data_IF_003575896465
#
_entry.id   IF_003575896465
#
_cell.length_a   1.000
_cell.length_b   1.000
_cell.length_c   1.000
_cell.angle_alpha   90.00
_cell.angle_beta   90.00
_cell.angle_gamma   90.00
#
_symmetry.space_group_name_H-M   'P 1'
#
loop_
_entity.id
_entity.type
_entity.pdbx_description
1 polymer ?
#
# COMPACT_ATOMS: atom_id res chain seq x y z
N UNK A 1 -26.86 30.71 -34.60
CA UNK A 1 -28.11 29.45 -34.94
C UNK A 1 -28.11 28.51 -34.43
N UNK A 2 -27.09 27.94 -33.37
CA UNK A 2 -27.42 26.43 -32.68
C UNK A 2 -28.79 26.04 -32.89
N UNK A 3 -28.40 24.16 -32.85
CA UNK A 3 -29.05 23.26 -31.86
C UNK A 3 -28.37 21.79 -33.08
N UNK A 4 -27.82 21.11 -31.45
CA UNK A 4 -28.16 20.03 -30.87
C UNK A 4 -28.85 18.94 -31.66
N UNK A 5 -27.59 17.77 -31.88
CA UNK A 5 -28.82 16.56 -31.59
C UNK A 5 -27.92 15.54 -30.52
N UNK A 6 -28.62 14.83 -29.52
CA UNK A 6 -28.14 14.56 -28.03
C UNK A 6 -28.07 12.71 -28.36
N UNK A 7 -26.97 12.48 -28.25
CA UNK A 7 -26.82 10.98 -28.16
C UNK A 7 -27.47 9.96 -27.30
N UNK A 8 -27.78 9.11 -27.91
CA UNK A 8 -28.84 7.85 -27.05
C UNK A 8 -27.92 6.22 -26.97
N UNK A 9 -27.64 6.68 -25.46
CA UNK A 9 -27.59 5.12 -25.03
C UNK A 9 -27.86 3.91 -25.40
N UNK A 10 -27.66 2.38 -25.72
CA UNK A 10 -28.73 1.44 -25.70
C UNK A 10 -28.84 0.76 -24.13
N UNK A 11 -29.45 0.64 -23.64
CA UNK A 11 -30.32 -0.28 -22.41
C UNK A 11 -30.14 -1.79 -22.44
N UNK A 12 -28.84 -2.21 -21.80
CA UNK A 12 -29.33 -4.14 -22.03
C UNK A 12 -30.23 -4.73 -20.95
N UNK A 13 -30.96 -5.93 -21.89
CA UNK A 13 -31.78 -6.93 -21.34
C UNK A 13 -31.01 -8.06 -20.46
N UNK A 14 -31.93 -8.48 -19.80
CA UNK A 14 -31.70 -9.48 -19.19
C UNK A 14 -30.86 -10.92 -19.40
N UNK A 15 -29.99 -10.97 -18.20
CA UNK A 15 -29.46 -12.28 -18.06
C UNK A 15 -29.73 -13.74 -18.59
N UNK A 16 -28.92 -15.15 -18.44
CA UNK A 16 -29.42 -15.93 -17.07
C UNK A 16 -27.61 -16.04 -16.73
N UNK A 17 -28.00 -16.48 -15.02
CA UNK A 17 -26.76 -17.27 -14.18
C UNK A 17 -26.12 -18.34 -14.32
N UNK A 18 -25.12 -17.99 -13.69
CA UNK A 18 -24.29 -19.66 -13.32
C UNK A 18 -23.32 -18.85 -12.76
N UNK A 19 -22.08 -18.52 -11.43
CA UNK A 19 -22.54 -19.46 -10.46
C UNK A 19 -21.67 -19.61 -9.66
N UNK A 20 -20.41 -18.72 -9.27
CA UNK A 20 -19.27 -19.04 -8.31
C UNK A 20 -19.47 -18.07 -7.29
N UNK A 21 -19.62 -18.69 -5.88
CA UNK A 21 -19.84 -18.12 -4.51
C UNK A 21 -18.42 -17.72 -4.18
N UNK A 22 -18.00 -16.45 -4.14
CA UNK A 22 -16.91 -16.01 -3.20
C UNK A 22 -17.25 -15.48 -2.12
N UNK A 23 -16.62 -15.83 -1.36
CA UNK A 23 -16.90 -15.71 0.29
C UNK A 23 -16.59 -14.04 0.56
N UNK A 24 -17.08 -13.59 1.36
CA UNK A 24 -17.96 -12.38 1.79
C UNK A 24 -16.33 -11.84 2.69
N UNK A 25 -15.91 -10.69 2.36
CA UNK A 25 -15.31 -9.97 3.58
C UNK A 25 -16.03 -9.65 3.90
N UNK A 26 -16.94 -9.30 5.26
CA UNK A 26 -17.95 -9.20 5.93
C UNK A 26 -17.19 -7.90 6.02
N UNK A 27 -17.26 -6.75 5.85
CA UNK A 27 -16.55 -5.61 6.58
C UNK A 27 -18.33 -5.78 7.45
N UNK A 28 -17.93 -5.71 8.96
CA UNK A 28 -19.30 -6.06 9.96
C UNK A 28 -19.17 -4.37 10.05
N UNK A 29 -20.12 -4.31 9.18
CA UNK A 29 -20.92 -2.48 9.52
C UNK A 29 -21.42 -2.88 11.05
N UNK A 30 -20.80 -2.58 12.12
CA UNK A 30 -21.24 -1.73 13.09
C UNK A 30 -22.70 -1.05 13.13
N UNK A 31 -24.15 -1.50 12.78
CA UNK A 31 -24.84 -0.61 13.17
C UNK A 31 -24.91 -0.05 14.72
N UNK A 32 -23.88 1.66 14.53
CA UNK A 32 -24.71 2.43 15.53
C UNK A 32 -26.22 2.58 15.05
N UNK A 33 -27.03 2.71 15.87
CA UNK A 33 -28.33 3.26 16.23
C UNK A 33 -28.61 4.47 15.25
N UNK A 34 -29.53 4.73 14.17
CA UNK A 34 -29.81 6.10 13.98
C UNK A 34 -30.92 6.77 14.50
N UNK A 35 -30.72 7.72 15.14
CA UNK A 35 -31.74 9.15 15.23
C UNK A 35 -30.96 10.37 14.34
N UNK A 36 -31.99 9.95 13.19
CA UNK A 36 -32.31 11.75 12.43
C UNK A 36 -31.32 11.34 10.70
N UNK A 37 -31.52 10.88 10.07
CA UNK A 37 -32.02 10.52 8.92
C UNK A 37 -30.29 10.98 8.15
N UNK A 38 -29.42 10.99 8.77
CA UNK A 38 -27.63 10.60 8.23
C UNK A 38 -27.38 9.35 8.54
N UNK A 39 -26.67 8.38 7.31
CA UNK A 39 -25.80 7.34 6.92
C UNK A 39 -24.38 7.80 8.13
N UNK A 40 -24.10 7.50 9.67
CA UNK A 40 -23.32 7.64 10.00
C UNK A 40 -22.13 6.76 9.67
N UNK A 41 -21.25 6.75 8.75
CA UNK A 41 -20.49 5.93 8.56
C UNK A 41 -19.31 5.91 9.40
N UNK A 42 -19.68 4.52 10.74
CA UNK A 42 -18.34 4.32 11.65
C UNK A 42 -17.49 4.00 10.55
N UNK A 43 -16.55 4.10 10.31
CA UNK A 43 -15.00 3.94 10.18
C UNK A 43 -14.46 3.64 11.40
N UNK A 44 -14.91 2.23 11.43
CA UNK A 44 -13.91 1.52 13.13
C UNK A 44 -12.70 1.32 12.37
N UNK A 45 -11.64 2.19 13.32
CA UNK A 45 -10.19 2.32 13.62
C UNK A 45 -9.55 0.19 14.21
N UNK A 46 -8.91 0.05 13.25
CA UNK A 46 -8.27 -0.80 13.14
C UNK A 46 -6.62 -1.18 12.92
N UNK A 47 -6.29 -1.86 13.61
CA UNK A 47 -4.95 -2.40 14.00
C UNK A 47 -4.19 -2.47 12.85
N UNK A 48 -3.73 -2.52 12.15
CA UNK A 48 -2.84 -3.30 10.78
C UNK A 48 -1.29 -3.32 11.25
N UNK A 49 -1.13 -4.65 11.21
CA UNK A 49 0.69 -5.10 11.32
C UNK A 49 1.38 -4.74 10.21
N UNK A 50 2.62 -4.62 10.38
CA UNK A 50 3.85 -4.25 9.58
C UNK A 50 4.82 -5.49 9.74
N UNK A 51 5.59 -5.90 8.30
CA UNK A 51 6.90 -6.68 8.78
C UNK A 51 7.86 -6.11 7.83
N UNK A 52 8.40 -5.49 8.31
CA UNK A 52 10.17 -5.14 7.16
C UNK A 52 10.98 -6.19 7.07
N UNK A 53 11.50 -6.16 6.09
CA UNK A 53 12.40 -7.70 5.96
C UNK A 53 13.51 -6.67 5.25
N UNK A 54 14.65 -7.17 5.65
CA UNK A 54 16.01 -6.91 5.12
C UNK A 54 17.03 -7.79 5.24
N UNK A 55 17.57 -8.34 3.70
CA UNK A 55 18.32 -8.99 3.96
C UNK A 55 18.06 -10.46 4.35
N UNK A 56 16.63 -11.04 3.70
CA UNK A 56 16.00 -12.02 4.26
C UNK A 56 15.20 -12.03 5.76
N UNK A 57 15.78 -11.10 6.89
CA UNK A 57 15.42 -10.88 8.15
C UNK A 57 14.45 -10.12 8.33
N UNK A 58 13.37 -10.42 9.38
CA UNK A 58 12.46 -9.44 9.76
C UNK A 58 13.18 -8.33 10.71
N UNK A 59 13.10 -7.09 10.54
CA UNK A 59 13.92 -5.69 11.01
C UNK A 59 13.17 -4.89 11.36
N UNK A 60 13.30 -4.12 12.36
CA UNK A 60 12.89 -2.85 12.38
C UNK A 60 14.15 -1.92 12.26
N UNK A 61 13.89 -0.47 11.33
CA UNK A 61 15.22 0.50 11.30
C UNK A 61 14.54 1.49 11.66
N UNK A 62 15.76 2.16 12.08
CA UNK A 62 15.69 3.84 11.68
C UNK A 62 15.75 4.68 10.46
N UNK A 63 14.13 4.71 9.29
CA UNK A 63 14.30 5.00 8.24
C UNK A 63 14.97 6.33 7.57
N UNK A 64 15.62 6.85 8.27
CA UNK A 64 16.31 7.86 7.83
C UNK A 64 17.68 7.69 7.68
N UNK A 65 17.60 6.31 8.31
CA UNK A 65 19.67 6.14 8.28
C UNK A 65 19.85 4.94 6.69
N UNK A 66 18.47 4.62 6.11
CA UNK A 66 18.54 3.62 4.77
C UNK A 66 19.32 4.63 3.66
N UNK A 67 20.39 3.86 2.95
CA UNK A 67 20.82 4.72 1.54
C UNK A 67 21.25 3.60 0.86
N UNK A 68 21.57 3.76 -0.65
CA UNK A 68 21.73 2.82 -1.43
C UNK A 68 23.23 2.90 -1.62
N UNK A 69 24.33 3.24 -1.47
CA UNK A 69 25.92 3.40 -1.28
C UNK A 69 26.42 2.99 -0.07
N UNK A 70 27.17 2.76 0.33
CA UNK A 70 28.52 2.14 1.60
C UNK A 70 29.02 3.07 1.31
N UNK A 71 29.47 4.11 0.75
CA UNK A 71 30.53 4.83 0.38
C UNK A 71 31.07 6.00 2.08
N UNK A 72 30.14 6.13 2.81
CA UNK A 72 29.96 6.94 4.19
C UNK A 72 29.85 6.65 5.08
N UNK A 73 30.27 5.51 4.96
CA UNK A 73 30.41 4.76 6.52
C UNK A 73 30.07 4.93 7.63
N UNK A 74 28.47 5.05 7.50
CA UNK A 74 27.50 5.44 8.22
C UNK A 74 26.09 3.95 8.11
N UNK A 75 26.68 3.24 8.99
CA UNK A 75 26.00 1.88 8.79
C UNK A 75 24.17 1.99 8.87
N UNK A 76 23.62 1.33 8.30
CA UNK A 76 21.91 1.57 8.43
C UNK A 76 21.70 0.76 10.09
N UNK A 77 20.86 1.83 10.94
CA UNK A 77 20.61 1.66 12.29
C UNK A 77 19.19 0.62 12.58
N UNK A 78 19.61 -0.65 13.09
CA UNK A 78 18.75 -1.55 13.22
C UNK A 78 17.81 -1.44 14.81
N UNK A 79 17.06 -1.23 14.89
CA UNK A 79 16.40 -1.56 16.36
C UNK A 79 16.29 -2.39 17.22
N UNK A 80 15.92 -3.26 15.82
CA UNK A 80 15.92 -4.73 16.53
C UNK A 80 15.75 -5.71 15.49
N UNK A 81 16.30 -6.98 15.34
CA UNK A 81 16.32 -7.81 14.62
C UNK A 81 15.23 -9.26 14.59
N UNK A 82 14.88 -9.73 14.12
CA UNK A 82 14.34 -11.29 14.62
C UNK A 82 14.95 -12.50 13.80
N UNK A 83 14.84 -13.52 14.93
CA UNK A 83 15.59 -14.94 14.65
C UNK A 83 14.34 -15.32 13.94
N UNK A 84 13.19 -15.24 14.02
CA UNK A 84 11.79 -15.45 13.87
C UNK A 84 11.44 -15.50 12.06
N UNK A 85 11.24 -15.85 11.18
CA UNK A 85 10.91 -16.01 10.42
C UNK A 85 9.36 -15.14 10.12
N UNK A 86 9.30 -14.30 8.82
CA UNK A 86 7.77 -13.33 8.45
C UNK A 86 7.18 -14.56 8.53
N UNK A 87 6.89 -15.22 7.98
CA UNK A 87 5.82 -16.48 7.99
C UNK A 87 5.36 -16.68 9.53
N UNK A 88 6.26 -17.16 10.21
CA UNK A 88 6.00 -17.17 11.89
C UNK A 88 5.02 -15.65 12.52
N UNK A 89 5.70 -14.67 12.27
CA UNK A 89 4.90 -13.26 12.50
C UNK A 89 3.76 -13.13 11.72
N UNK A 90 3.39 -14.01 10.42
CA UNK A 90 2.33 -13.83 9.89
C UNK A 90 0.74 -14.95 10.37
N UNK A 91 1.62 -15.68 10.64
CA UNK A 91 0.85 -17.05 11.63
C UNK A 91 -0.35 -15.99 12.77
N UNK A 92 0.44 -15.64 13.39
CA UNK A 92 0.14 -15.04 14.44
C UNK A 92 -0.85 -13.62 13.91
N UNK A 93 -0.46 -13.37 13.22
CA UNK A 93 -1.33 -12.27 12.34
C UNK A 93 -3.40 -12.83 12.05
N UNK A 94 -2.90 -14.38 11.15
CA UNK A 94 -3.75 -15.00 10.90
C UNK A 94 -4.32 -15.35 12.06
N UNK A 95 -3.81 -15.67 13.11
CA UNK A 95 -4.72 -16.26 14.30
C UNK A 95 -5.47 -15.22 15.17
N UNK A 96 -4.95 -14.24 15.16
CA UNK A 96 -5.46 -12.82 15.29
C UNK A 96 -6.81 -12.06 14.26
N UNK A 97 -6.96 -12.84 13.40
CA UNK A 97 -7.59 -12.26 12.38
C UNK A 97 -7.38 -10.96 11.54
N UNK A 98 -6.12 -10.63 11.53
CA UNK A 98 -5.38 -9.04 11.36
C UNK A 98 -5.58 -9.24 9.91
N UNK A 99 -6.16 -8.33 8.98
CA UNK A 99 -6.02 -8.25 7.94
C UNK A 99 -5.85 -7.22 7.22
N UNK A 100 -5.19 -6.69 6.20
CA UNK A 100 -4.29 -5.09 5.87
C UNK A 100 -3.57 -4.38 6.30
N UNK A 101 -2.28 -5.81 6.68
CA UNK A 101 -1.06 -5.42 7.21
C UNK A 101 -0.35 -5.58 6.05
N UNK A 102 0.92 -4.95 6.29
CA UNK A 102 1.65 -5.37 5.12
C UNK A 102 3.22 -5.79 5.41
N UNK A 103 3.79 -6.51 4.47
CA UNK A 103 5.03 -6.78 4.54
C UNK A 103 6.08 -5.67 3.26
N UNK A 104 6.93 -5.48 3.86
CA UNK A 104 8.32 -4.21 3.37
C UNK A 104 9.15 -5.15 2.83
N UNK A 105 9.90 -4.85 1.39
CA UNK A 105 11.17 -5.31 1.30
C UNK A 105 12.00 -4.33 1.13
N UNK A 106 13.24 -4.17 1.95
CA UNK A 106 13.73 -3.13 2.10
C UNK A 106 14.86 -3.22 1.57
N UNK A 107 14.98 -3.64 0.14
CA UNK A 107 16.07 -4.12 -0.54
C UNK A 107 15.80 -5.02 -1.90
N UNK A 108 16.09 -5.16 -3.21
CA UNK A 108 15.93 -6.03 -4.35
C UNK A 108 16.19 -7.50 -4.15
N UNK A 109 17.30 -7.75 -2.88
CA UNK A 109 17.86 -8.72 -2.44
C UNK A 109 16.74 -10.33 -2.84
N UNK A 110 17.41 -11.60 -3.33
CA UNK A 110 16.29 -12.48 -3.29
C UNK A 110 16.14 -13.40 -2.15
N UNK A 111 16.90 -13.04 -1.10
CA UNK A 111 16.74 -13.57 0.42
C UNK A 111 15.17 -12.59 0.59
N UNK A 112 15.24 -11.38 0.57
CA UNK A 112 13.84 -10.58 0.65
C UNK A 112 12.67 -10.79 0.22
N UNK A 113 12.71 -11.02 -1.07
CA UNK A 113 12.07 -11.83 -1.86
C UNK A 113 11.18 -13.35 -1.40
N UNK A 114 12.41 -14.05 -1.04
CA UNK A 114 11.76 -15.46 -0.58
C UNK A 114 11.24 -15.43 0.57
N UNK A 115 11.72 -14.61 1.66
CA UNK A 115 10.92 -14.10 2.86
C UNK A 115 9.44 -13.73 2.91
N UNK A 116 9.46 -12.74 1.76
CA UNK A 116 8.38 -11.88 2.07
C UNK A 116 7.28 -13.00 1.33
N UNK A 117 7.48 -13.86 0.16
CA UNK A 117 6.61 -14.70 -0.81
C UNK A 117 6.39 -16.09 0.56
N UNK A 118 7.16 -16.12 1.59
CA UNK A 118 6.86 -17.21 2.62
C UNK A 118 5.46 -16.38 3.51
N UNK A 119 6.17 -15.35 4.11
CA UNK A 119 4.67 -14.08 4.77
C UNK A 119 3.47 -14.06 3.91
N UNK A 120 3.42 -14.29 2.79
CA UNK A 120 2.19 -14.16 1.95
C UNK A 120 1.33 -15.34 2.09
N UNK A 121 2.29 -16.66 2.13
CA UNK A 121 1.55 -18.25 1.60
C UNK A 121 1.87 -18.25 2.94
N UNK A 122 1.91 -17.72 4.46
CA UNK A 122 1.39 -18.28 5.32
C UNK A 122 -0.39 -17.70 5.77
N UNK A 123 -0.77 -16.41 4.73
CA UNK A 123 -2.08 -15.77 4.98
C UNK A 123 -2.38 -15.12 3.71
N UNK A 124 -2.74 -16.05 2.80
CA UNK A 124 -3.07 -16.08 1.21
C UNK A 124 -4.28 -14.62 1.48
N UNK A 125 -4.47 -13.73 0.90
CA UNK A 125 -5.30 -12.52 1.00
C UNK A 125 -5.14 -11.77 2.21
N UNK A 126 -4.79 -12.29 3.24
CA UNK A 126 -4.15 -11.35 4.51
C UNK A 126 -3.82 -10.09 4.62
N UNK A 127 -2.78 -9.94 3.68
CA UNK A 127 -1.34 -9.06 3.93
C UNK A 127 -1.12 -8.50 2.23
N UNK A 128 -0.50 -7.17 2.42
CA UNK A 128 -0.37 -6.17 1.20
C UNK A 128 1.35 -6.23 1.27
N UNK A 129 1.72 -6.15 -0.13
CA UNK A 129 3.34 -6.62 -0.32
C UNK A 129 3.89 -5.32 -0.81
N UNK A 130 4.70 -4.49 -0.62
CA UNK A 130 5.54 -3.71 -0.81
C UNK A 130 6.98 -3.72 -0.99
N UNK A 131 7.59 -2.75 -1.85
CA UNK A 131 9.14 -2.81 -1.73
C UNK A 131 9.66 -3.06 -2.94
N UNK A 132 9.90 -2.33 -4.25
CA UNK A 132 10.35 -2.37 -5.65
C UNK A 132 9.18 -3.36 -6.23
N UNK A 133 8.20 -3.12 -6.26
CA UNK A 133 6.63 -2.94 -7.06
C UNK A 133 7.00 -2.12 -8.41
N UNK A 134 6.42 -2.97 -9.15
CA UNK A 134 6.76 -2.63 -10.71
C UNK A 134 5.56 -3.35 -11.62
N UNK A 135 5.41 -3.27 -13.03
CA UNK A 135 4.52 -3.27 -13.75
C UNK A 135 5.10 -4.72 -13.74
N UNK A 136 6.71 -5.43 -14.13
CA UNK A 136 6.47 -6.85 -14.00
C UNK A 136 6.24 -7.97 -12.98
N UNK A 137 6.72 -7.51 -11.80
CA UNK A 137 6.46 -8.06 -10.83
C UNK A 137 5.16 -8.07 -9.84
N UNK A 138 4.18 -7.18 -10.16
CA UNK A 138 3.06 -6.77 -9.79
C UNK A 138 2.10 -7.86 -9.44
N UNK A 139 1.88 -8.33 -10.68
CA UNK A 139 0.94 -9.88 -10.49
C UNK A 139 1.57 -10.43 -10.37
N UNK A 140 2.92 -10.78 -9.99
CA UNK A 140 3.14 -12.31 -9.54
C UNK A 140 2.99 -11.98 -8.06
N UNK A 141 3.13 -11.08 -7.48
CA UNK A 141 2.54 -11.09 -6.16
C UNK A 141 1.26 -11.24 -5.50
N UNK A 142 0.44 -10.58 -6.24
CA UNK A 142 -0.97 -10.74 -6.21
C UNK A 142 -1.60 -12.50 -6.40
N UNK A 143 -0.69 -12.98 -7.50
CA UNK A 143 -0.95 -14.78 -7.59
C UNK A 143 -0.31 -15.21 -6.54
N UNK A 144 0.65 -14.93 -5.68
CA UNK A 144 1.55 -15.38 -4.34
C UNK A 144 0.55 -15.04 -3.01
N UNK A 145 -0.65 -14.67 -3.57
CA UNK A 145 -1.44 -14.46 -2.00
C UNK A 145 -1.34 -13.00 -1.48
N UNK A 146 -1.21 -12.62 -2.25
CA UNK A 146 -0.55 -10.43 -1.73
C UNK A 146 -2.57 -10.30 -1.72
N UNK A 147 -2.95 -9.45 -0.70
CA UNK A 147 -4.20 -8.85 -1.28
C UNK A 147 -4.15 -7.66 -2.11
N UNK A 148 -3.33 -7.29 -1.75
CA UNK A 148 -2.75 -5.72 -2.50
C UNK A 148 -0.95 -5.57 -2.85
N UNK A 149 -0.91 -5.10 -3.87
CA UNK A 149 0.62 -4.37 -4.21
C UNK A 149 0.59 -2.65 -3.46
N UNK A 150 1.47 -2.69 -3.16
CA UNK A 150 2.51 -1.19 -2.25
C UNK A 150 2.88 -0.56 -3.41
N UNK A 151 2.70 0.20 -4.14
CA UNK A 151 3.88 1.23 -4.77
C UNK A 151 4.42 2.19 -4.37
N UNK A 152 5.31 2.36 -4.07
CA UNK A 152 6.56 3.59 -3.73
C UNK A 152 7.00 4.11 -5.00
N UNK A 153 8.21 3.68 -5.35
CA UNK A 153 9.39 4.79 -6.32
C UNK A 153 9.05 4.73 -7.66
N UNK A 154 8.20 3.50 -7.70
CA UNK A 154 8.13 3.04 -9.32
C UNK A 154 7.44 4.25 -9.57
N UNK A 155 6.48 4.79 -9.00
CA UNK A 155 5.39 6.06 -9.30
C UNK A 155 5.84 7.33 -8.65
N UNK A 156 6.50 7.59 -7.38
CA UNK A 156 7.32 8.47 -7.30
C UNK A 156 8.55 8.55 -6.94
N UNK A 157 9.36 9.32 -8.37
CA UNK A 157 10.69 9.76 -8.54
C UNK A 157 11.09 10.78 -8.80
N UNK A 158 12.42 10.81 -7.94
CA UNK A 158 13.23 12.22 -8.95
C UNK A 158 12.18 13.66 -8.67
N UNK A 159 11.58 13.35 -7.59
CA UNK A 159 10.67 14.73 -6.90
C UNK A 159 9.33 14.79 -7.84
N UNK A 160 9.11 13.73 -8.44
CA UNK A 160 7.82 14.12 -9.35
C UNK A 160 7.12 12.57 -9.06
N UNK A 161 5.67 12.77 -8.93
CA UNK A 161 4.95 11.73 -9.47
C UNK A 161 4.44 11.44 -11.24
N UNK A 162 4.52 9.93 -11.20
CA UNK A 162 4.79 9.66 -12.52
C UNK A 162 3.50 8.98 -12.84
N UNK A 163 2.37 9.95 -13.31
CA UNK A 163 1.08 9.56 -13.56
C UNK A 163 0.52 8.32 -15.05
N UNK A 164 1.52 8.67 -15.59
CA UNK A 164 1.38 7.37 -16.62
C UNK A 164 2.32 6.15 -15.99
N UNK A 165 3.10 5.96 -15.15
CA UNK A 165 3.30 4.50 -14.93
C UNK A 165 1.98 4.27 -13.88
N UNK A 166 1.66 4.84 -12.99
CA UNK A 166 0.51 5.05 -12.19
C UNK A 166 -0.72 4.40 -12.80
N UNK A 167 -1.15 4.90 -13.88
CA UNK A 167 -2.24 4.40 -15.29
C UNK A 167 -2.10 2.99 -14.82
N UNK A 168 -0.93 3.06 -15.80
CA UNK A 168 -0.24 1.65 -16.43
C UNK A 168 -0.25 0.67 -15.40
N UNK A 169 -0.12 1.04 -13.93
CA UNK A 169 -0.23 -0.17 -12.80
C UNK A 169 -1.78 -0.64 -12.45
N UNK A 170 -2.65 0.48 -12.78
CA UNK A 170 -4.31 0.84 -12.03
C UNK A 170 -4.67 -0.43 -13.62
N UNK A 171 -4.06 0.07 -14.75
CA UNK A 171 -4.86 -0.88 -15.75
C UNK A 171 -4.41 -2.36 -15.75
N UNK A 172 -3.25 -2.68 -14.97
CA UNK A 172 -2.57 -4.18 -14.89
C UNK A 172 -3.70 -5.04 -13.67
N UNK A 173 -3.36 -4.10 -12.72
CA UNK A 173 -3.74 -4.83 -11.36
C UNK A 173 -5.06 -4.40 -10.57
N UNK A 174 -5.55 -3.19 -11.58
CA UNK A 174 -7.13 -3.04 -10.77
C UNK A 174 -6.89 -1.88 -9.54
N UNK A 175 -7.50 -0.66 -9.87
CA UNK A 175 -7.31 -0.17 -8.50
C UNK A 175 -7.84 -0.82 -7.14
N UNK A 176 -8.77 -1.23 -6.85
CA UNK A 176 -8.79 -2.23 -5.56
C UNK A 176 -8.08 -3.23 -5.13
N UNK A 177 -7.30 -3.13 -5.53
CA UNK A 177 -5.69 -4.39 -5.21
C UNK A 177 -3.98 -3.38 -5.28
N UNK A 178 -4.51 -2.02 -5.56
CA UNK A 178 -3.08 -1.09 -5.29
C UNK A 178 -3.34 -0.08 -4.11
N UNK A 179 -2.48 -0.13 -3.60
CA UNK A 179 -2.06 0.85 -2.18
C UNK A 179 -0.95 1.99 -2.32
N UNK A 180 -0.96 2.86 -2.53
CA UNK A 180 -0.28 4.47 -2.63
C UNK A 180 0.74 4.16 -1.47
N UNK A 181 1.72 4.08 -1.20
CA UNK A 181 2.54 4.54 0.13
C UNK A 181 3.11 6.37 -0.15
N UNK A 182 2.79 6.82 0.60
CA UNK A 182 2.94 8.52 0.26
C UNK A 182 3.85 8.86 1.48
N UNK A 183 5.13 8.60 1.38
CA UNK A 183 6.26 9.28 1.61
C UNK A 183 6.36 10.80 1.69
N UNK A 184 6.03 10.75 3.43
CA UNK A 184 6.02 12.61 3.36
C UNK A 184 6.47 12.90 4.79
N UNK A 185 6.95 14.13 4.80
CA UNK A 185 8.35 14.84 5.34
C UNK A 185 7.34 16.46 5.54
N UNK A 186 7.75 17.52 6.72
CA UNK A 186 7.01 18.44 6.60
C UNK A 186 7.89 19.54 6.22
N UNK A 187 7.40 20.37 5.38
CA UNK A 187 8.31 21.60 4.68
C UNK A 187 7.37 22.67 4.37
N UNK A 188 7.82 24.06 5.72
CA UNK A 188 7.11 25.24 5.25
C UNK A 188 5.44 24.79 6.19
N UNK A 189 5.28 24.33 7.12
CA UNK A 189 3.82 23.81 7.72
C UNK A 189 3.16 22.60 6.74
N UNK A 190 3.41 22.59 5.61
CA UNK A 190 2.66 21.36 4.87
C UNK A 190 3.68 19.97 4.97
N UNK A 191 2.34 19.20 4.44
CA UNK A 191 3.26 17.63 4.50
C UNK A 191 3.02 17.92 2.55
N UNK A 192 4.30 17.29 2.40
CA UNK A 192 4.71 16.95 0.58
C UNK A 192 5.58 15.51 1.10
N UNK A 193 5.60 14.73 -0.71
CA UNK A 193 5.50 13.43 -0.45
C UNK A 193 7.38 14.06 -0.93
N UNK A 194 7.87 12.86 -0.40
CA UNK A 194 9.74 12.94 -0.58
C UNK A 194 9.78 11.82 -1.45
N UNK A 195 11.17 11.67 -1.90
CA UNK A 195 11.04 10.47 -3.07
C UNK A 195 12.50 10.26 -2.98
N UNK A 196 13.29 9.02 -3.57
CA UNK A 196 14.60 8.95 -3.25
C UNK A 196 15.11 8.52 -2.34
N UNK A 197 14.18 7.56 -1.51
CA UNK A 197 14.36 7.30 -0.27
C UNK A 197 14.77 8.72 0.99
N UNK A 198 13.61 9.43 0.64
CA UNK A 198 13.41 10.74 1.48
C UNK A 198 14.41 11.66 1.52
N UNK A 199 15.18 11.60 0.24
CA UNK A 199 15.90 13.07 0.11
C UNK A 199 15.16 14.01 -0.44
N UNK A 200 14.83 14.00 -1.27
CA UNK A 200 14.41 14.66 -2.28
C UNK A 200 12.71 14.94 -2.06
N UNK A 201 12.44 16.53 -1.82
CA UNK A 201 11.50 16.56 -2.07
C UNK A 201 10.32 16.37 -3.16
N UNK A 202 8.89 16.39 -3.10
CA UNK A 202 8.28 16.89 -4.42
C UNK A 202 7.55 18.05 -4.62
N UNK A 203 7.02 18.12 -5.45
CA UNK A 203 5.81 18.82 -5.86
C UNK A 203 4.71 18.51 -5.40
N UNK A 204 4.52 17.27 -4.92
CA UNK A 204 2.96 16.60 -4.94
C UNK A 204 3.02 16.74 -3.17
N UNK A 205 1.62 17.66 -2.80
CA UNK A 205 1.23 18.10 -1.31
C UNK A 205 0.90 16.60 -1.17
N UNK A 206 0.52 16.64 0.51
CA UNK A 206 -0.30 15.33 1.03
C UNK A 206 -1.48 16.60 1.75
N UNK A 207 -2.13 16.66 1.04
CA UNK A 207 -3.80 17.62 0.92
C UNK A 207 -5.05 16.95 0.49
N UNK A 208 -6.29 17.16 0.90
CA UNK A 208 -7.15 16.62 0.62
C UNK A 208 -7.87 16.79 -0.92
N UNK A 209 -7.04 17.63 -2.04
CA UNK A 209 -7.57 17.32 -3.48
C UNK A 209 -6.07 16.85 -4.15
N UNK A 210 -5.38 16.44 -3.33
CA UNK A 210 -4.31 15.65 -4.21
C UNK A 210 -4.79 13.87 -3.55
N UNK A 211 -5.05 14.25 -2.46
CA UNK A 211 -5.86 12.54 -1.97
C UNK A 211 -7.00 11.93 -2.37
N UNK A 212 -8.55 12.95 -2.88
CA UNK A 212 -8.90 13.00 -3.85
C UNK A 212 -8.84 12.47 -4.92
N UNK A 213 -7.76 13.30 -5.79
CA UNK A 213 -7.94 12.81 -7.21
C UNK A 213 -6.77 11.74 -6.93
N UNK A 214 -5.95 11.22 -6.38
CA UNK A 214 -5.20 9.99 -6.11
C UNK A 214 -6.20 8.60 -5.67
N UNK A 215 -7.52 8.82 -5.28
CA UNK A 215 -8.11 7.74 -4.72
C UNK A 215 -8.96 7.33 -6.13
N UNK A 216 -8.68 7.63 -7.07
CA UNK A 216 -9.10 7.68 -8.40
C UNK A 216 -8.58 6.25 -8.82
N UNK A 217 -7.57 6.10 -8.72
CA UNK A 217 -6.15 4.96 -8.28
C UNK A 217 -5.89 4.07 -7.96
N UNK A 218 -6.33 4.20 -6.36
CA UNK A 218 -6.14 3.25 -5.60
C UNK A 218 -7.00 3.09 -4.17
N UNK A 219 -7.16 1.51 -4.24
CA UNK A 219 -8.11 1.31 -2.75
C UNK A 219 -7.23 2.07 -1.35
N UNK A 220 -6.71 1.99 -1.00
CA UNK A 220 -5.90 2.68 0.19
C UNK A 220 -4.76 3.51 -0.14
N UNK A 221 -4.07 4.03 0.68
CA UNK A 221 -3.02 5.00 1.26
C UNK A 221 -2.33 4.55 2.23
N UNK A 222 -1.25 4.39 1.92
CA UNK A 222 -0.14 3.96 3.39
C UNK A 222 0.58 5.36 2.97
N UNK A 223 0.27 5.67 4.53
CA UNK A 223 1.35 7.24 5.03
C UNK A 223 2.15 7.10 6.07
N UNK A 224 2.93 7.73 5.64
CA UNK A 224 4.11 7.08 6.46
C UNK A 224 5.53 8.66 6.73
N UNK A 225 5.34 8.89 8.12
CA UNK A 225 5.85 10.53 8.04
C UNK A 225 7.06 9.88 8.45
N UNK A 226 8.08 10.32 7.37
CA UNK A 226 9.54 9.80 7.88
C UNK A 226 10.75 10.32 8.80
N UNK A 227 10.13 11.53 9.37
CA UNK A 227 11.02 12.57 10.18
C UNK A 227 10.73 11.70 12.04
N UNK A 228 9.82 10.85 11.98
CA UNK A 228 9.85 10.06 13.46
C UNK A 228 10.12 8.58 13.64
N UNK A 229 9.80 8.05 12.06
CA UNK A 229 10.07 6.57 12.00
C UNK A 229 11.05 5.99 12.13
N UNK A 230 10.87 4.79 13.02
CA UNK A 230 11.84 4.32 13.98
C UNK A 230 12.78 4.80 14.72
N UNK A 231 12.23 5.92 15.22
CA UNK A 231 12.60 6.73 16.55
C UNK A 231 12.12 6.43 17.95
N UNK A 232 12.74 6.05 18.51
CA UNK A 232 12.17 5.65 20.06
C UNK A 232 12.22 7.65 20.99
N UNK A 233 10.60 7.46 20.58
CA UNK A 233 10.35 8.94 21.35
C UNK A 233 10.37 9.12 23.08
#
# INVERSE_FOLDING_TARGET
MASRCPARVPSPRCAPRHGWAGSWVSARLSKCGASGGRSVICAAVSFRPCIDIHKGKVKQIVGSTLRDSSNDGTALVTNFESDKSAAEFVKLYKEYELVGGHVIMLGADPASQASSLEALHAYPGGLQVGGGINLENAISYLNEGASHVIVTSYVFSDGKMNIERLRKLVELVGKQRLVLDLSCRKKDGRYTIVTDRWQKFSDVFVDEPTLEYLAAYADEFLVHGVDVEGKRM
#
